data_IF_939721945927
#
_entry.id   IF_939721945927
#
_cell.length_a   1.000
_cell.length_b   1.000
_cell.length_c   1.000
_cell.angle_alpha   90.00
_cell.angle_beta   90.00
_cell.angle_gamma   90.00
#
_symmetry.space_group_name_H-M   'P 1'
#
loop_
_entity.id
_entity.type
_entity.pdbx_description
1 polymer ?
#
# COMPACT_ATOMS: atom_id res chain seq x y z
N UNK A 1 -3.65 -9.58 -2.71
CA UNK A 1 -2.40 -10.31 -2.75
C UNK A 1 -1.23 -9.21 -3.10
N UNK A 2 -1.55 -7.79 -3.38
CA UNK A 2 -0.18 -6.84 -3.26
C UNK A 2 -0.03 -6.68 -1.67
N UNK A 3 -1.15 -6.11 -0.71
CA UNK A 3 -0.96 -6.26 0.39
C UNK A 3 -0.03 -7.05 1.11
N UNK A 4 -0.47 -8.85 0.81
CA UNK A 4 0.24 -9.96 1.32
C UNK A 4 1.38 -10.23 0.77
N UNK A 5 1.59 -9.65 -0.12
CA UNK A 5 3.35 -9.31 -0.83
C UNK A 5 4.29 -8.95 0.29
N UNK A 6 3.38 -7.47 0.49
CA UNK A 6 4.77 -6.99 1.25
C UNK A 6 4.65 -6.68 2.85
N UNK A 7 3.90 -6.72 3.20
CA UNK A 7 3.45 -7.67 4.44
C UNK A 7 4.28 -9.06 4.45
N UNK A 8 4.29 -9.85 3.65
CA UNK A 8 4.25 -11.16 4.45
C UNK A 8 3.18 -12.17 4.71
N UNK A 9 2.12 -11.18 4.98
CA UNK A 9 0.92 -11.75 5.27
C UNK A 9 0.17 -11.69 4.92
N UNK A 10 -0.70 -13.49 5.38
CA UNK A 10 -1.58 -13.67 4.78
C UNK A 10 -3.43 -13.33 5.16
N UNK A 11 -4.11 -13.25 4.24
CA UNK A 11 -5.56 -12.38 4.85
C UNK A 11 -6.58 -13.59 5.74
N UNK A 12 -5.92 -14.24 5.87
CA UNK A 12 -6.51 -16.05 6.96
C UNK A 12 -5.62 -16.04 8.23
N UNK A 13 -4.02 -15.42 8.07
CA UNK A 13 -3.44 -15.31 9.51
C UNK A 13 -4.56 -15.10 10.75
N UNK A 14 -4.58 -16.02 11.63
CA UNK A 14 -5.27 -15.88 13.11
C UNK A 14 -5.01 -14.84 13.97
N UNK A 15 -4.40 -13.56 13.40
CA UNK A 15 -4.40 -12.31 13.92
C UNK A 15 -5.83 -11.66 13.32
N UNK A 16 -6.36 -11.77 12.45
CA UNK A 16 -7.26 -11.82 11.64
C UNK A 16 -8.72 -12.06 11.69
N UNK A 17 -9.66 -11.72 12.63
CA UNK A 17 -10.76 -12.53 12.63
C UNK A 17 -11.81 -11.68 12.88
N UNK A 18 -13.41 -11.89 12.63
CA UNK A 18 -14.18 -11.27 12.62
C UNK A 18 -13.94 -9.26 11.62
N UNK A 19 -14.05 -8.54 12.15
CA UNK A 19 -14.25 -7.05 11.73
C UNK A 19 -12.62 -6.67 11.61
N UNK A 20 -11.79 -7.30 12.33
CA UNK A 20 -10.31 -7.09 12.01
C UNK A 20 -9.56 -7.40 10.89
N UNK A 21 -9.61 -7.12 9.72
CA UNK A 21 -9.09 -7.33 8.54
C UNK A 21 -7.90 -7.49 8.44
N UNK A 22 -6.58 -7.59 7.07
CA UNK A 22 -5.62 -6.91 6.72
C UNK A 22 -5.62 -5.82 6.43
N UNK A 23 -6.62 -5.91 5.91
CA UNK A 23 -6.90 -4.48 5.29
C UNK A 23 -7.04 -3.04 5.80
N UNK A 24 -8.07 -3.46 6.89
CA UNK A 24 -7.81 -2.47 8.33
C UNK A 24 -6.36 -2.23 8.92
N UNK A 25 -6.09 -3.26 9.44
CA UNK A 25 -4.65 -3.15 9.73
C UNK A 25 -3.47 -2.32 8.87
N UNK A 26 -3.56 -2.58 7.87
CA UNK A 26 -2.79 -1.84 6.63
C UNK A 26 -2.92 -0.35 6.79
N UNK A 27 -4.52 -0.19 6.36
CA UNK A 27 -5.58 1.26 6.67
C UNK A 27 -4.58 1.90 7.88
N UNK A 28 -4.71 1.60 8.99
CA UNK A 28 -4.42 2.06 10.32
C UNK A 28 -2.94 2.19 10.65
N UNK A 29 -2.58 1.34 9.97
CA UNK A 29 -0.91 1.31 10.28
C UNK A 29 -0.38 2.38 9.09
N UNK A 30 -0.41 2.23 8.13
CA UNK A 30 0.17 3.36 7.04
C UNK A 30 0.43 5.43 7.82
N UNK A 31 1.80 5.31 7.99
CA UNK A 31 2.30 6.83 8.50
C UNK A 31 1.62 7.84 7.54
N UNK A 32 0.39 8.83 8.34
CA UNK A 32 0.37 9.67 7.17
C UNK A 32 1.07 10.69 7.09
N UNK A 33 2.09 10.87 7.65
CA UNK A 33 3.40 11.86 7.06
C UNK A 33 4.22 12.39 8.34
N UNK A 34 5.21 11.51 8.01
CA UNK A 34 6.88 12.74 8.74
C UNK A 34 7.69 11.53 8.92
N UNK A 35 9.17 11.88 8.30
CA UNK A 35 10.35 11.27 8.85
C UNK A 35 11.71 12.57 8.82
N UNK A 36 11.79 13.32 9.03
CA UNK A 36 12.64 14.73 8.61
C UNK A 36 14.30 14.05 8.78
N UNK A 37 14.29 12.69 9.84
CA UNK A 37 15.47 13.06 10.48
C UNK A 37 15.87 12.01 9.07
N UNK A 38 15.61 10.90 8.46
CA UNK A 38 15.93 9.91 8.08
C UNK A 38 16.47 9.72 6.65
N UNK A 39 17.45 9.48 6.32
CA UNK A 39 18.39 9.08 5.25
C UNK A 39 17.42 9.19 3.60
N UNK A 40 17.40 10.59 2.78
CA UNK A 40 16.60 10.60 2.04
C UNK A 40 16.45 9.39 0.78
N UNK A 41 17.45 8.54 0.68
CA UNK A 41 17.03 7.26 -0.11
C UNK A 41 15.79 6.08 0.71
N UNK A 42 16.37 6.38 1.56
CA UNK A 42 15.63 5.33 2.53
C UNK A 42 14.28 5.83 2.93
N UNK A 43 14.07 7.59 2.71
CA UNK A 43 12.83 8.03 3.17
C UNK A 43 11.90 7.75 1.86
N UNK A 44 12.66 8.13 0.52
CA UNK A 44 12.03 7.27 -0.90
C UNK A 44 11.81 5.62 -0.82
N UNK A 45 12.10 4.82 -0.51
CA UNK A 45 11.75 3.76 -0.22
C UNK A 45 10.36 3.33 0.66
N UNK A 46 10.40 3.98 1.58
CA UNK A 46 9.07 4.21 2.19
C UNK A 46 8.10 4.77 1.82
N UNK A 47 8.37 5.72 1.05
CA UNK A 47 7.10 6.86 -0.01
C UNK A 47 6.22 5.91 -0.92
N UNK A 48 7.66 5.38 -1.46
CA UNK A 48 6.77 4.36 -2.25
C UNK A 48 5.60 3.27 -1.70
N UNK A 49 7.05 2.13 -0.68
CA UNK A 49 6.00 1.21 -0.45
C UNK A 49 5.05 1.95 0.21
N UNK A 50 4.24 3.38 0.53
CA UNK A 50 3.65 3.62 1.12
C UNK A 50 2.45 4.11 -0.09
N UNK A 51 3.10 4.35 -0.54
CA UNK A 51 2.35 4.53 -1.96
C UNK A 51 1.58 3.14 -2.83
N UNK A 52 2.25 2.17 -2.54
CA UNK A 52 1.68 1.46 -2.92
C UNK A 52 0.46 0.43 -2.42
N UNK A 53 1.22 0.37 -1.08
CA UNK A 53 -0.63 0.03 -0.37
C UNK A 53 -1.81 1.07 -0.30
N UNK A 54 -1.40 2.54 -0.68
CA UNK A 54 -2.54 2.93 -0.86
C UNK A 54 -2.77 2.74 -2.20
N UNK A 55 -2.53 2.26 -3.07
CA UNK A 55 -3.19 1.63 -4.42
C UNK A 55 -3.47 0.32 -4.32
N UNK A 56 -2.97 -0.49 -3.48
CA UNK A 56 -3.56 -1.81 -2.53
C UNK A 56 -5.16 -1.81 -1.92
N UNK A 57 -5.10 -0.54 -0.97
CA UNK A 57 -6.18 0.10 -1.19
C UNK A 57 -7.40 0.09 -1.39
N UNK A 58 -7.17 1.23 -2.53
CA UNK A 58 -8.13 1.48 -3.38
C UNK A 58 -8.69 -0.03 -4.24
N UNK A 59 -7.92 -1.03 -4.71
CA UNK A 59 -8.58 -1.94 -5.27
C UNK A 59 -8.99 -2.74 -4.04
N UNK A 60 -9.32 -2.39 -2.69
CA UNK A 60 -9.65 -3.68 -1.97
C UNK A 60 -11.02 -2.55 -1.36
N UNK A 61 -11.72 -1.48 -1.82
CA UNK A 61 -13.03 -0.73 -1.61
C UNK A 61 -14.18 -2.03 -1.73
N UNK A 62 -15.09 -2.17 -0.18
CA UNK A 62 -15.62 -2.43 -0.66
C UNK A 62 -17.00 -2.51 -2.08
N UNK A 63 -17.62 -1.47 -1.65
CA UNK A 63 -18.16 -0.97 -3.16
C UNK A 63 -17.25 -1.48 -4.55
N UNK A 64 -17.68 -1.83 -5.61
CA UNK A 64 -17.48 -1.91 -6.59
C UNK A 64 -17.42 -1.25 -7.55
N UNK A 65 -17.83 -0.08 -7.30
CA UNK A 65 -17.65 1.31 -8.33
C UNK A 65 -17.02 2.32 -7.47
N UNK A 66 -16.82 1.92 -6.49
CA UNK A 66 -15.33 2.85 -5.50
C UNK A 66 -14.06 2.41 -5.48
N UNK A 67 -13.84 0.79 -6.62
CA UNK A 67 -12.50 0.43 -6.65
C UNK A 67 -11.90 0.80 -7.91
N UNK A 68 -11.10 1.11 -7.36
CA UNK A 68 -9.91 2.32 -9.10
C UNK A 68 -9.92 1.13 -10.04
N UNK A 69 -9.82 1.45 -11.15
CA UNK A 69 -9.44 0.26 -12.26
C UNK A 69 -7.98 0.14 -12.98
N UNK A 70 -7.78 -1.07 -12.96
CA UNK A 70 -6.95 -1.91 -13.68
C UNK A 70 -6.02 -0.74 -14.25
N UNK A 71 -6.71 0.08 -15.31
CA UNK A 71 -5.46 0.96 -16.36
C UNK A 71 -4.89 2.05 -15.31
N UNK A 72 -5.88 2.59 -14.38
CA UNK A 72 -5.70 3.23 -13.30
C UNK A 72 -4.42 2.55 -12.04
N UNK A 73 -4.88 1.49 -11.77
CA UNK A 73 -3.92 0.69 -10.98
C UNK A 73 -1.98 0.55 -11.47
N UNK A 74 -2.28 0.03 -13.14
CA UNK A 74 -0.86 0.07 -14.06
C UNK A 74 -0.57 1.27 -13.83
N UNK A 75 -1.41 2.81 -14.31
CA UNK A 75 -0.92 4.16 -14.57
C UNK A 75 0.07 4.65 -13.20
N UNK A 76 -0.56 4.21 -12.44
CA UNK A 76 -0.14 4.51 -10.83
C UNK A 76 1.29 3.70 -10.54
N UNK A 77 1.51 2.63 -10.77
CA UNK A 77 2.59 1.78 -10.07
C UNK A 77 3.33 1.87 -11.27
N UNK A 78 2.81 2.62 -12.35
CA UNK A 78 4.21 3.28 -13.22
C UNK A 78 5.28 4.00 -13.05
N UNK A 79 4.34 5.06 -12.47
CA UNK A 79 4.89 6.14 -11.92
C UNK A 79 5.36 5.96 -10.29
N UNK A 80 5.16 5.04 -9.43
CA UNK A 80 5.88 5.09 -8.20
C UNK A 80 6.94 4.18 -9.03
N UNK A 81 7.51 3.06 -9.89
CA UNK A 81 8.66 3.01 -10.29
C UNK A 81 9.47 3.44 -10.60
N UNK A 82 8.53 4.79 -11.85
CA UNK A 82 10.16 5.77 -11.74
C UNK A 82 10.49 6.30 -11.05
N UNK A 83 9.84 7.05 -9.87
CA UNK A 83 10.29 7.62 -8.58
C UNK A 83 10.86 6.82 -7.84
N UNK A 84 10.78 5.69 -7.76
CA UNK A 84 12.14 4.28 -7.29
C UNK A 84 13.41 4.24 -8.11
N UNK A 85 13.23 4.78 -9.06
CA UNK A 85 14.10 4.71 -10.00
C UNK A 85 15.14 5.91 -10.52
N UNK A 86 14.39 6.93 -10.39
CA UNK A 86 14.90 8.12 -10.91
C UNK A 86 16.18 8.89 -10.24
N UNK A 87 17.50 8.21 -9.89
CA UNK A 87 18.91 8.48 -9.50
C UNK A 87 19.79 7.87 -10.76
#
# INVERSE_FOLDING_TARGET
>A
MLIEIFTRTKPNDEMFNGDFSLKQWVSDSLPQTIMEVVDANLMRKLDCVISIMKVALDCCVESPKGRIDMKDVVGRLKKIKIQLFSC
#
